data_IF_047179278256
#
_entry.id   IF_047179278256
#
_cell.length_a   1.000
_cell.length_b   1.000
_cell.length_c   1.000
_cell.angle_alpha   90.00
_cell.angle_beta   90.00
_cell.angle_gamma   90.00
#
_symmetry.space_group_name_H-M   'P 1'
#
loop_
_entity.id
_entity.type
_entity.pdbx_description
1 polymer ?
#
# COMPACT_ATOMS: atom_id res chain seq x y z
N UNK A 1 -49.13 6.89 -1.58
CA UNK A 1 -48.76 5.75 -0.40
C UNK A 1 -46.82 6.09 -0.62
N UNK A 2 -45.88 5.71 0.53
CA UNK A 2 -44.82 5.64 0.45
C UNK A 2 -45.06 4.26 0.12
N UNK A 3 -43.91 3.45 -0.83
CA UNK A 3 -43.56 2.16 -1.12
C UNK A 3 -43.16 1.57 -0.38
N UNK A 4 -43.64 -0.02 0.03
CA UNK A 4 -42.90 -0.58 1.27
C UNK A 4 -41.34 -1.16 1.47
N UNK A 5 -40.75 -0.42 2.33
CA UNK A 5 -39.11 -0.69 2.35
C UNK A 5 -38.80 -2.45 2.11
N UNK A 6 -38.37 -2.66 0.47
CA UNK A 6 -37.84 -3.56 0.94
C UNK A 6 -36.75 -4.43 1.94
N UNK A 7 -37.10 -5.55 2.34
CA UNK A 7 -36.45 -6.39 3.79
C UNK A 7 -34.51 -6.63 3.00
N UNK A 8 -34.12 -5.66 4.23
CA UNK A 8 -32.29 -6.05 3.85
C UNK A 8 -32.05 -7.26 3.37
N UNK A 9 -32.26 -8.47 3.54
CA UNK A 9 -32.31 -9.78 2.97
C UNK A 9 -32.08 -9.67 1.41
N UNK A 10 -33.81 -9.15 1.54
CA UNK A 10 -34.23 -8.74 -0.23
C UNK A 10 -33.50 -8.08 -0.83
N UNK A 11 -32.76 -6.79 -0.75
CA UNK A 11 -32.09 -5.89 -1.21
C UNK A 11 -30.50 -6.79 -1.04
N UNK A 12 -30.00 -7.31 -0.11
CA UNK A 12 -28.24 -8.18 -0.32
C UNK A 12 -28.40 -9.38 -1.49
N UNK A 13 -29.90 -9.93 -1.50
CA UNK A 13 -30.20 -11.10 -2.79
C UNK A 13 -30.04 -10.57 -3.87
N UNK A 14 -30.68 -9.29 -4.22
CA UNK A 14 -30.61 -8.61 -5.33
C UNK A 14 -29.41 -8.48 -5.88
N UNK A 15 -28.31 -7.74 -5.09
CA UNK A 15 -26.86 -7.92 -5.18
C UNK A 15 -26.31 -8.93 -5.33
N UNK A 16 -26.33 -9.98 -4.88
CA UNK A 16 -26.00 -11.40 -5.25
C UNK A 16 -26.26 -11.80 -6.70
N UNK A 17 -27.22 -11.58 -6.93
CA UNK A 17 -27.98 -11.75 -8.69
C UNK A 17 -27.14 -10.72 -9.40
N UNK A 18 -27.25 -9.49 -9.37
CA UNK A 18 -26.43 -7.98 -10.28
C UNK A 18 -25.27 -8.22 -10.43
N UNK A 19 -24.51 -8.70 -9.34
CA UNK A 19 -22.75 -8.99 -9.13
C UNK A 19 -22.14 -10.45 -9.27
N UNK A 20 -23.13 -10.85 -9.41
CA UNK A 20 -23.16 -12.79 -9.61
C UNK A 20 -22.23 -13.20 -8.06
N UNK A 21 -23.03 -15.15 -7.85
CA UNK A 21 -22.41 -15.56 -6.98
C UNK A 21 -21.30 -16.11 -7.04
N UNK A 22 -20.43 -15.86 -7.36
CA UNK A 22 -19.49 -16.34 -7.83
C UNK A 22 -18.23 -14.98 -7.04
N UNK A 23 -18.94 -13.72 -7.01
CA UNK A 23 -18.70 -12.46 -6.64
C UNK A 23 -18.71 -12.06 -5.44
N UNK A 24 -20.02 -12.53 -4.57
CA UNK A 24 -20.45 -11.87 -3.59
C UNK A 24 -21.29 -13.95 -2.96
N UNK A 25 -21.50 -13.40 -1.57
CA UNK A 25 -22.34 -14.21 -0.82
C UNK A 25 -22.76 -13.20 0.28
N UNK A 26 -23.86 -14.20 0.84
CA UNK A 26 -24.82 -13.22 2.01
C UNK A 26 -25.80 -14.30 3.14
N UNK A 27 -25.43 -14.27 4.09
CA UNK A 27 -26.08 -14.70 4.79
C UNK A 27 -27.90 -13.83 5.34
N UNK A 28 -28.15 -12.98 4.49
CA UNK A 28 -29.29 -12.36 4.46
C UNK A 28 -29.04 -11.08 5.85
N UNK A 29 -27.70 -10.94 6.32
CA UNK A 29 -27.33 -9.69 7.20
C UNK A 29 -26.65 -9.15 6.86
N UNK A 30 -25.47 -9.64 5.92
CA UNK A 30 -24.47 -9.39 5.44
C UNK A 30 -24.13 -9.82 4.35
N UNK A 31 -23.63 -8.39 3.18
CA UNK A 31 -23.16 -9.08 1.83
C UNK A 31 -21.24 -8.87 1.84
N UNK A 32 -20.98 -10.28 1.53
CA UNK A 32 -19.59 -10.37 1.82
C UNK A 32 -18.92 -10.68 0.11
N UNK A 33 -17.97 -10.43 0.05
CA UNK A 33 -16.92 -11.03 -1.05
C UNK A 33 -16.17 -11.65 -0.64
N UNK A 34 -16.27 -13.05 -1.57
CA UNK A 34 -16.04 -14.23 -1.78
C UNK A 34 -14.23 -14.26 -1.67
N UNK A 35 -13.83 -13.19 -2.69
CA UNK A 35 -11.87 -12.91 -2.95
C UNK A 35 -11.48 -12.41 -1.65
N UNK A 36 -11.93 -11.57 -1.14
CA UNK A 36 -11.01 -11.13 0.30
C UNK A 36 -11.63 -10.87 1.28
N UNK A 37 -12.65 -12.14 1.45
CA UNK A 37 -13.65 -12.56 2.85
C UNK A 37 -13.66 -11.23 4.00
N UNK A 38 -14.02 -10.38 3.11
CA UNK A 38 -14.84 -8.81 3.82
C UNK A 38 -16.28 -8.65 3.76
N UNK A 39 -16.77 -8.15 4.45
CA UNK A 39 -18.13 -7.53 4.49
C UNK A 39 -18.27 -5.73 3.75
N UNK A 40 -19.43 -6.06 2.37
CA UNK A 40 -19.25 -4.75 2.10
C UNK A 40 -20.57 -3.83 2.39
N UNK A 41 -20.56 -2.67 2.42
CA UNK A 41 -21.04 -2.11 3.15
C UNK A 41 -22.10 -1.82 1.82
N UNK A 42 -23.08 -2.84 1.91
CA UNK A 42 -24.42 -2.85 0.74
C UNK A 42 -25.56 -1.58 0.57
N UNK A 43 -25.40 -0.74 1.36
CA UNK A 43 -26.40 0.52 1.70
C UNK A 43 -26.79 1.36 0.17
N UNK A 44 -25.65 1.21 -0.67
CA UNK A 44 -25.32 1.84 -1.79
C UNK A 44 -25.09 1.01 -2.97
N UNK A 45 -25.44 1.05 -3.85
CA UNK A 45 -24.74 0.11 -5.19
C UNK A 45 -23.07 0.69 -5.93
N UNK A 46 -23.22 1.88 -5.14
CA UNK A 46 -21.70 2.58 -5.64
C UNK A 46 -20.73 2.05 -4.57
N UNK A 47 -21.06 2.05 -2.96
CA UNK A 47 -20.15 0.83 -2.23
C UNK A 47 -19.32 -0.31 -2.93
N UNK A 48 -20.30 -1.06 -3.32
CA UNK A 48 -20.20 -2.58 -3.93
C UNK A 48 -18.90 -2.24 -5.16
N UNK A 49 -20.04 -1.47 -6.05
CA UNK A 49 -18.56 -0.97 -7.31
C UNK A 49 -17.43 -0.37 -6.39
N UNK A 50 -16.98 0.42 -5.37
CA UNK A 50 -15.84 1.02 -5.57
C UNK A 50 -15.27 -0.06 -4.60
N UNK A 51 -16.27 -1.10 -3.82
CA UNK A 51 -15.22 -2.24 -2.95
C UNK A 51 -14.83 -3.35 -4.40
N UNK A 52 -15.32 -3.28 -5.57
CA UNK A 52 -14.81 -4.26 -6.48
C UNK A 52 -13.71 -3.69 -6.70
N UNK A 53 -13.33 -2.46 -7.21
CA UNK A 53 -12.45 -1.52 -7.12
C UNK A 53 -11.31 -1.26 -6.68
N UNK A 54 -11.68 -1.30 -5.58
CA UNK A 54 -10.54 -0.45 -4.57
C UNK A 54 -10.25 -1.89 -3.35
N UNK A 55 -10.37 -2.86 -3.61
CA UNK A 55 -10.07 -4.21 -2.43
C UNK A 55 -8.83 -4.71 -3.36
N UNK A 56 -7.86 -4.42 -2.79
CA UNK A 56 -6.60 -3.77 -3.59
C UNK A 56 -6.08 -6.00 -3.27
N UNK A 57 -6.57 -6.27 -4.09
CA UNK A 57 -6.15 -7.64 -4.56
C UNK A 57 -5.99 -8.42 -6.28
N UNK A 58 -5.29 -7.71 -6.55
CA UNK A 58 -5.58 -8.09 -8.25
C UNK A 58 -3.96 -8.28 -8.07
N UNK A 59 -3.12 -8.37 -7.33
CA UNK A 59 -1.76 -8.77 -7.05
C UNK A 59 -1.66 -10.28 -6.16
N UNK A 60 -2.03 -10.50 -6.21
CA UNK A 60 -2.02 -12.02 -5.31
C UNK A 60 -2.87 -13.04 -6.17
N UNK A 61 -3.27 -12.95 -7.79
CA UNK A 61 -3.74 -14.28 -8.28
C UNK A 61 -2.80 -15.37 -8.73
N UNK A 62 -1.98 -14.69 -9.00
CA UNK A 62 -0.22 -15.26 -9.34
C UNK A 62 0.14 -16.29 -8.05
N UNK A 63 -0.30 -16.05 -7.50
CA UNK A 63 0.34 -17.25 -6.03
C UNK A 63 -0.60 -18.41 -5.42
N UNK A 64 -1.85 -18.48 -6.20
CA UNK A 64 -2.83 -19.48 -5.69
C UNK A 64 -2.60 -20.71 -6.38
N UNK A 65 -1.71 -20.92 -7.68
CA UNK A 65 -1.90 -21.70 -8.48
C UNK A 65 -0.75 -23.11 -7.85
N UNK A 66 0.04 -22.86 -6.95
CA UNK A 66 0.72 -23.87 -6.10
C UNK A 66 0.08 -24.72 -5.04
N UNK A 67 0.32 -26.10 -5.11
CA UNK A 67 -0.68 -26.63 -3.82
C UNK A 67 0.88 -26.52 -2.71
N UNK A 68 -0.19 -26.45 -1.49
CA UNK A 68 0.79 -26.98 -0.48
C UNK A 68 2.59 -26.09 -0.10
N UNK A 69 3.04 -25.01 -0.29
CA UNK A 69 4.17 -24.45 0.43
C UNK A 69 3.46 -23.75 1.52
N UNK A 70 4.46 -24.48 2.80
CA UNK A 70 4.47 -24.62 4.15
C UNK A 70 3.87 -23.29 4.66
N UNK A 71 3.12 -22.64 5.22
CA UNK A 71 3.24 -21.74 6.17
C UNK A 71 4.30 -21.51 6.94
N UNK A 72 5.48 -21.12 6.13
CA UNK A 72 6.59 -20.23 6.65
C UNK A 72 6.44 -19.31 8.19
N UNK A 73 5.86 -19.16 9.16
CA UNK A 73 6.27 -18.80 10.58
C UNK A 73 7.04 -18.22 10.55
N UNK A 74 7.32 -16.90 9.59
CA UNK A 74 8.39 -15.90 9.69
C UNK A 74 8.00 -15.24 10.78
N UNK A 75 9.07 -15.31 11.11
CA UNK A 75 9.26 -15.12 13.22
C UNK A 75 9.15 -13.09 13.08
N UNK A 76 8.67 -12.57 13.67
CA UNK A 76 8.38 -11.22 14.12
C UNK A 76 9.79 -10.38 13.78
N UNK A 77 10.88 -11.11 13.84
CA UNK A 77 12.52 -10.19 14.03
C UNK A 77 12.66 -10.22 12.86
N UNK A 78 12.68 -11.24 11.58
CA UNK A 78 12.76 -11.30 10.33
C UNK A 78 12.25 -10.45 9.69
N UNK A 79 10.55 -10.42 10.23
CA UNK A 79 9.73 -9.09 9.40
C UNK A 79 10.10 -7.85 9.76
N UNK A 80 10.86 -7.59 10.58
CA UNK A 80 11.29 -6.02 11.37
C UNK A 80 12.62 -6.25 10.59
N UNK A 81 13.17 -6.57 10.66
CA UNK A 81 14.82 -6.68 9.78
C UNK A 81 14.57 -6.41 8.65
N UNK A 82 13.55 -6.78 7.98
CA UNK A 82 13.16 -6.65 6.51
C UNK A 82 12.40 -5.08 6.44
N UNK A 83 12.05 -4.70 7.55
CA UNK A 83 11.03 -3.05 7.26
C UNK A 83 11.91 -2.19 7.47
N UNK A 84 13.26 -2.52 8.44
CA UNK A 84 13.90 -1.35 8.49
C UNK A 84 15.18 -1.38 7.15
N UNK A 85 15.86 -2.70 6.90
CA UNK A 85 16.68 -2.44 5.47
C UNK A 85 15.32 -1.97 3.89
N UNK A 86 14.19 -2.14 4.33
CA UNK A 86 13.55 -0.93 3.52
C UNK A 86 13.77 0.31 3.56
N UNK A 87 13.15 0.61 4.74
CA UNK A 87 13.21 2.14 5.50
C UNK A 87 14.41 2.91 5.27
N UNK A 88 15.44 1.99 5.12
CA UNK A 88 17.19 2.83 5.26
C UNK A 88 17.42 2.84 3.75
N UNK A 89 16.83 1.53 2.92
CA UNK A 89 17.01 1.95 1.58
C UNK A 89 16.25 2.81 0.82
N UNK A 90 15.49 3.27 1.33
CA UNK A 90 14.30 4.54 0.91
C UNK A 90 14.46 6.27 1.41
N UNK A 91 15.70 6.38 2.43
CA UNK A 91 16.00 6.96 3.36
C UNK A 91 17.28 7.41 2.35
N UNK A 92 18.02 6.20 2.42
CA UNK A 92 19.50 6.67 1.45
C UNK A 92 19.38 6.93 0.13
N UNK A 93 18.43 6.25 -0.45
CA UNK A 93 17.80 7.04 -2.37
C UNK A 93 17.84 8.27 -1.85
N UNK A 94 16.70 8.68 -1.17
CA UNK A 94 15.97 10.09 -1.04
C UNK A 94 17.54 10.95 -0.72
N UNK A 95 18.07 10.69 0.26
CA UNK A 95 19.82 11.16 0.63
C UNK A 95 20.39 11.52 -1.27
N UNK A 96 20.19 10.50 -1.48
CA UNK A 96 21.52 10.67 -2.97
C UNK A 96 20.52 11.37 -4.00
N UNK A 97 19.30 10.91 -4.13
CA UNK A 97 18.93 12.16 -5.05
C UNK A 97 18.57 13.77 -4.87
N UNK A 98 18.83 14.11 -3.58
CA UNK A 98 19.21 15.28 -2.98
C UNK A 98 20.34 16.16 -3.39
N UNK A 99 21.54 15.17 -2.85
CA UNK A 99 22.88 15.02 -2.93
C UNK A 99 23.35 15.56 -4.23
N UNK A 100 22.45 14.65 -5.34
CA UNK A 100 22.68 15.01 -7.18
C UNK A 100 21.89 15.63 -7.55
N UNK A 101 21.47 17.06 -6.79
CA UNK A 101 20.02 17.46 -6.99
C UNK A 101 19.48 17.29 -8.12
N UNK A 102 18.45 15.84 -7.96
CA UNK A 102 18.03 15.15 -9.31
C UNK A 102 16.35 15.37 -8.23
N UNK A 103 15.40 15.65 -9.15
CA UNK A 103 14.30 15.90 -8.74
C UNK A 103 13.59 14.99 -8.12
N UNK A 104 12.73 14.17 -6.72
CA UNK A 104 12.19 13.51 -6.33
C UNK A 104 11.34 12.76 -7.09
N UNK A 105 10.46 13.79 -8.52
CA UNK A 105 9.55 12.85 -9.35
C UNK A 105 10.07 12.03 -10.17
N UNK A 106 11.40 12.21 -10.09
CA UNK A 106 12.52 11.13 -11.46
C UNK A 106 12.12 9.61 -10.67
N UNK A 107 12.01 9.25 -9.69
CA UNK A 107 11.58 7.84 -9.51
C UNK A 107 10.23 7.12 -9.86
N UNK A 108 9.85 8.11 -10.40
CA UNK A 108 7.85 7.57 -10.79
C UNK A 108 8.42 7.15 -12.28
N UNK A 109 9.20 7.94 -13.19
CA UNK A 109 9.83 7.29 -14.39
C UNK A 109 9.85 5.78 -14.62
N UNK A 110 8.83 5.47 -15.30
CA UNK A 110 8.80 3.67 -15.79
C UNK A 110 10.26 3.08 -15.67
N UNK A 111 11.19 3.78 -16.99
CA UNK A 111 12.27 3.08 -16.96
C UNK A 111 12.71 3.59 -15.85
N UNK A 112 12.89 4.69 -15.44
CA UNK A 112 13.81 4.47 -13.77
C UNK A 112 13.49 3.64 -12.74
N UNK A 113 11.99 3.35 -12.67
CA UNK A 113 11.72 2.35 -11.49
C UNK A 113 11.98 0.71 -11.92
N UNK A 114 11.83 0.68 -13.19
CA UNK A 114 12.16 -0.69 -13.57
C UNK A 114 13.64 -0.88 -13.57
N UNK A 115 14.27 -0.10 -13.80
CA UNK A 115 16.06 -0.33 -13.60
C UNK A 115 16.21 -0.66 -12.38
N UNK A 116 15.82 -0.11 -11.19
CA UNK A 116 15.73 -0.13 -10.17
C UNK A 116 15.64 -1.18 -9.06
N UNK A 117 14.55 -1.80 -9.56
CA UNK A 117 13.19 -2.84 -8.81
C UNK A 117 13.76 -4.01 -9.55
N UNK A 118 14.58 -4.06 -10.80
CA UNK A 118 15.26 -5.34 -11.32
C UNK A 118 16.87 -5.54 -10.24
N UNK A 119 17.62 -4.13 -9.92
CA UNK A 119 18.76 -4.59 -9.60
C UNK A 119 18.67 -4.51 -7.91
N UNK A 120 17.71 -3.90 -7.24
CA UNK A 120 18.20 -3.79 -5.93
C UNK A 120 16.70 -4.86 -5.39
N UNK A 121 15.84 -5.28 -5.96
CA UNK A 121 14.60 -6.24 -5.62
C UNK A 121 13.85 -5.32 -4.26
N UNK A 122 13.81 -4.22 -4.73
CA UNK A 122 13.10 -3.38 -3.47
C UNK A 122 12.22 -2.67 -4.49
N UNK A 123 10.95 -2.39 -4.15
CA UNK A 123 9.61 -2.10 -4.56
C UNK A 123 10.36 -0.01 -4.27
N UNK A 124 9.72 0.61 -5.14
CA UNK A 124 10.43 1.81 -5.07
C UNK A 124 8.75 2.83 -4.64
N UNK A 125 8.86 3.70 -3.43
CA UNK A 125 7.88 4.72 -3.15
C UNK A 125 7.66 5.49 -3.81
N UNK A 126 6.24 6.04 -3.75
CA UNK A 126 5.43 7.01 -4.50
C UNK A 126 6.54 7.98 -3.86
N UNK A 127 6.46 9.49 -5.03
CA UNK A 127 6.87 10.59 -4.79
C UNK A 127 6.53 11.18 -3.66
N UNK A 128 5.16 11.10 -3.12
CA UNK A 128 4.27 11.75 -2.11
C UNK A 128 5.07 11.25 -0.88
N UNK A 129 5.62 9.79 -0.91
CA UNK A 129 5.80 8.99 0.24
C UNK A 129 7.44 9.67 0.85
N UNK A 130 8.07 9.74 -0.18
CA UNK A 130 9.53 10.49 -0.10
C UNK A 130 9.67 11.73 0.83
N UNK A 131 8.51 12.53 -0.11
CA UNK A 131 8.54 13.91 0.66
C UNK A 131 7.79 13.85 1.93
N UNK A 132 7.08 12.79 1.89
CA UNK A 132 6.38 13.32 3.62
C UNK A 132 6.74 12.70 4.53
N UNK A 133 8.13 11.20 4.02
CA UNK A 133 8.27 10.57 5.52
C UNK A 133 9.75 10.64 5.78
N UNK A 134 10.24 10.61 4.13
CA UNK A 134 12.08 11.10 3.94
C UNK A 134 12.55 12.13 4.24
N UNK A 135 11.85 13.36 3.34
CA UNK A 135 12.52 14.15 2.92
C UNK A 135 12.90 15.01 4.58
N UNK A 136 11.96 14.84 5.17
CA UNK A 136 12.22 15.83 6.36
C UNK A 136 13.22 15.25 7.04
N UNK A 137 13.30 14.17 7.62
CA UNK A 137 14.66 13.41 7.94
C UNK A 137 15.99 13.51 7.55
N UNK A 138 15.93 13.39 6.42
CA UNK A 138 16.71 13.65 5.54
C UNK A 138 17.33 15.19 5.64
N UNK A 139 16.46 16.65 5.49
CA UNK A 139 16.80 17.54 5.48
C UNK A 139 17.35 17.99 7.57
N UNK A 140 16.64 17.43 7.96
CA UNK A 140 16.77 17.56 9.57
C UNK A 140 18.62 17.56 9.65
N UNK A 141 18.73 16.13 9.25
CA UNK A 141 20.15 15.14 9.05
C UNK A 141 21.02 16.61 9.23
N UNK A 142 21.21 17.00 8.30
CA UNK A 142 22.15 18.01 7.25
C UNK A 142 22.06 19.44 8.05
N UNK A 143 20.89 19.81 8.47
CA UNK A 143 20.74 21.23 9.47
C UNK A 143 21.55 20.84 10.77
N UNK A 144 21.44 19.66 11.21
CA UNK A 144 22.27 19.33 12.48
C UNK A 144 24.03 19.13 12.19
N UNK A 145 24.03 18.71 10.59
CA UNK A 145 25.35 18.54 10.43
C UNK A 145 25.94 20.21 10.31
N UNK A 146 25.23 21.27 9.49
CA UNK A 146 25.76 22.31 9.32
C UNK A 146 25.99 22.90 10.83
N UNK A 147 24.71 22.94 12.04
CA UNK A 147 25.00 23.61 13.19
C UNK A 147 26.05 23.14 13.74
N UNK A 148 26.37 21.54 13.85
CA UNK A 148 27.18 21.08 14.33
C UNK A 148 29.27 21.12 13.59
N UNK A 149 29.00 21.68 12.47
CA UNK A 149 30.46 22.43 12.14
C UNK A 149 30.39 23.59 12.60
N UNK A 150 29.03 24.28 12.18
CA UNK A 150 29.87 25.76 12.82
C UNK A 150 29.89 26.09 14.05
N UNK A 151 29.45 24.89 15.08
CA UNK A 151 29.44 24.97 16.62
C UNK A 151 30.95 24.78 17.08
N UNK A 152 31.44 24.25 16.07
CA UNK A 152 32.68 23.51 16.53
C UNK A 152 33.47 24.24 16.32
N UNK A 153 33.34 25.32 15.04
CA UNK A 153 34.65 26.24 15.15
C UNK A 153 34.33 27.65 15.44
N UNK A 154 33.18 27.49 16.57
CA UNK A 154 33.21 28.77 17.46
C UNK A 154 34.41 28.61 18.68
N UNK A 155 34.41 27.36 18.45
CA UNK A 155 35.64 27.05 19.82
C UNK A 155 36.92 26.79 19.66
N UNK A 156 37.23 26.86 18.17
CA UNK A 156 38.32 27.05 17.83
C UNK A 156 39.44 28.40 17.50
#
# INVERSE_FOLDING_TARGET
MPEPKASLNSELSLYVKLFGWETFDTDGTVLMRKVCEKTVNAQRKYFIQQHIRSSNHIRRKDRVGEPDAEQVVLSNNFVAEQSDRKKSFIRDLCKVLLEVNTPLSKIQNPSFRSFMEKYTNQSLPHRSTLRKIYLKDVYDGVISRIREAIGSDIHR
#
